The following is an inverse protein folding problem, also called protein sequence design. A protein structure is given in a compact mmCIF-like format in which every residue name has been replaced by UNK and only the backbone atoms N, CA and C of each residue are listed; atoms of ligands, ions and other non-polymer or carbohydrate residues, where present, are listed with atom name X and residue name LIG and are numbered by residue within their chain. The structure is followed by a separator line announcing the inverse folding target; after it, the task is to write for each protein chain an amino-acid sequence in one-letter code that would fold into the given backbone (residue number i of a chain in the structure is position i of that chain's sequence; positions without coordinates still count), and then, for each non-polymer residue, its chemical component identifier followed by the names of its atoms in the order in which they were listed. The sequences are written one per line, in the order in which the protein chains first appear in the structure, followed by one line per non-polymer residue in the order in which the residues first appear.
data_IF_365336298102
#
_entry.id   IF_365336298102
#
_cell.length_a   1.000
_cell.length_b   1.000
_cell.length_c   1.000
_cell.angle_alpha   90.00
_cell.angle_beta   90.00
_cell.angle_gamma   90.00
#
_symmetry.space_group_name_H-M   'P 1'
#
loop_
_entity.id
_entity.type
_entity.pdbx_description
1 polymer ?
#
# COMPACT_ATOMS: atom_id res chain seq x y z
N UNK A 1 -25.04 19.42 -18.36
CA UNK A 1 -23.86 18.29 -17.78
C UNK A 1 -24.05 17.11 -17.84
N UNK A 2 -23.19 16.17 -18.39
CA UNK A 2 -22.99 15.09 -19.31
C UNK A 2 -23.55 14.35 -18.19
N UNK A 3 -24.31 13.28 -18.71
CA UNK A 3 -25.36 12.05 -17.90
C UNK A 3 -24.51 11.41 -17.13
N UNK A 4 -24.27 10.87 -16.36
CA UNK A 4 -24.04 9.69 -15.77
C UNK A 4 -24.90 8.37 -15.97
N UNK A 5 -23.99 8.17 -17.14
CA UNK A 5 -24.48 6.46 -17.45
C UNK A 5 -22.83 5.82 -17.60
N UNK A 6 -23.02 5.16 -16.31
CA UNK A 6 -21.58 4.25 -16.33
C UNK A 6 -22.00 2.92 -17.05
N UNK A 7 -21.33 2.87 -18.44
CA UNK A 7 -22.31 1.83 -19.23
C UNK A 7 -20.90 0.56 -18.52
N UNK A 8 -22.04 -0.73 -18.73
CA UNK A 8 -20.58 -2.10 -18.32
C UNK A 8 -19.31 -2.55 -18.43
N UNK A 9 -18.72 -1.42 -18.98
CA UNK A 9 -17.43 -1.53 -19.50
C UNK A 9 -16.82 -1.22 -18.43
N UNK A 10 -17.18 -0.17 -17.57
CA UNK A 10 -16.58 0.33 -16.40
C UNK A 10 -16.40 -0.79 -15.37
N UNK A 11 -17.75 -1.25 -15.35
CA UNK A 11 -17.35 -2.09 -14.18
C UNK A 11 -16.77 -3.29 -14.46
N UNK A 12 -16.43 -3.51 -16.07
CA UNK A 12 -15.36 -4.90 -16.17
C UNK A 12 -14.17 -4.40 -15.98
N UNK A 13 -13.92 -3.63 -16.44
CA UNK A 13 -12.38 -3.14 -16.27
C UNK A 13 -11.98 -2.52 -14.79
N UNK A 14 -12.77 -2.23 -13.86
CA UNK A 14 -12.41 -2.28 -12.50
C UNK A 14 -12.52 -3.65 -11.56
N UNK A 15 -13.60 -4.73 -12.31
CA UNK A 15 -13.66 -5.83 -11.76
C UNK A 15 -12.00 -6.57 -12.02
N UNK A 16 -11.51 -6.45 -13.24
CA UNK A 16 -10.21 -6.76 -13.92
C UNK A 16 -9.10 -6.33 -12.96
N UNK A 17 -9.24 -5.12 -13.08
CA UNK A 17 -7.89 -4.66 -12.43
C UNK A 17 -8.16 -4.59 -10.67
N UNK A 18 -8.71 -5.19 -9.96
CA UNK A 18 -9.26 -5.27 -8.97
C UNK A 18 -8.80 -6.90 -8.58
N UNK A 19 -9.17 -7.38 -9.35
CA UNK A 19 -8.68 -8.86 -9.26
C UNK A 19 -7.24 -8.79 -9.08
N UNK A 20 -6.29 -8.26 -9.84
CA UNK A 20 -4.99 -8.11 -10.69
C UNK A 20 -4.52 -7.65 -9.17
N UNK A 21 -4.91 -6.54 -9.14
CA UNK A 21 -4.53 -5.93 -7.37
C UNK A 21 -4.61 -6.81 -6.47
N UNK A 22 -5.31 -7.73 -5.63
CA UNK A 22 -5.41 -9.00 -5.13
C UNK A 22 -4.75 -9.82 -4.88
N UNK A 23 -4.66 -10.59 -6.23
CA UNK A 23 -3.92 -11.41 -6.68
C UNK A 23 -2.07 -11.07 -6.90
N UNK A 24 -1.91 -9.34 -6.82
CA UNK A 24 -0.53 -9.06 -6.31
C UNK A 24 -0.33 -8.85 -5.32
N UNK A 25 -1.27 -8.56 -4.50
CA UNK A 25 -1.03 -8.65 -2.95
C UNK A 25 -0.39 -10.02 -1.90
N UNK A 26 -1.62 -10.86 -2.56
CA UNK A 26 -1.72 -12.12 -2.10
C UNK A 26 0.19 -12.79 -2.46
N UNK A 27 0.17 -12.56 -3.45
CA UNK A 27 1.59 -12.65 -4.06
C UNK A 27 2.67 -12.49 -3.26
N UNK A 28 2.67 -11.13 -3.27
CA UNK A 28 3.23 -9.95 -2.11
C UNK A 28 3.20 -10.65 -1.08
N UNK A 29 3.24 -10.85 -0.36
CA UNK A 29 2.72 -11.24 1.23
C UNK A 29 2.88 -12.66 1.49
N UNK A 30 2.20 -14.19 0.75
CA UNK A 30 2.84 -14.95 0.05
C UNK A 30 4.76 -15.69 -0.34
N UNK A 31 5.42 -14.15 -0.50
CA UNK A 31 6.25 -14.48 -0.55
C UNK A 31 7.05 -13.89 0.14
N UNK A 32 6.68 -12.73 1.07
CA UNK A 32 7.71 -12.76 1.87
C UNK A 32 7.04 -13.46 3.25
N UNK A 33 6.53 -14.01 3.45
CA UNK A 33 6.26 -15.21 4.81
C UNK A 33 6.99 -16.42 3.76
N UNK A 34 7.49 -16.92 2.58
CA UNK A 34 8.11 -17.95 2.06
C UNK A 34 9.59 -17.28 2.55
N UNK A 35 10.05 -16.53 1.67
CA UNK A 35 11.79 -15.68 2.55
C UNK A 35 11.76 -15.53 4.12
N UNK A 36 10.58 -15.31 4.85
CA UNK A 36 10.79 -14.64 6.03
C UNK A 36 10.94 -16.47 6.86
N UNK A 37 10.29 -17.65 6.28
CA UNK A 37 10.48 -18.82 6.85
C UNK A 37 11.15 -19.56 6.38
N UNK A 38 12.37 -19.44 5.23
CA UNK A 38 13.05 -19.72 4.96
C UNK A 38 14.68 -19.46 6.07
N UNK A 39 14.80 -17.57 5.96
CA UNK A 39 15.65 -17.11 6.16
C UNK A 39 15.45 -17.06 7.84
N UNK A 40 14.29 -16.92 8.17
CA UNK A 40 14.13 -16.56 9.90
C UNK A 40 14.99 -15.42 10.14
N UNK A 41 14.81 -14.39 10.23
CA UNK A 41 15.84 -13.39 10.48
C UNK A 41 15.24 -12.90 11.87
N UNK A 42 16.22 -13.72 12.90
CA UNK A 42 15.81 -13.28 13.93
C UNK A 42 16.20 -14.58 14.80
N UNK A 43 16.19 -16.12 14.18
CA UNK A 43 16.74 -17.05 14.98
C UNK A 43 18.18 -17.15 15.29
N UNK A 44 18.14 -16.53 16.66
CA UNK A 44 18.97 -16.58 17.25
C UNK A 44 19.49 -15.38 18.11
N UNK A 45 18.46 -14.29 18.17
CA UNK A 45 18.08 -13.27 18.84
C UNK A 45 16.55 -13.70 19.59
N UNK A 46 16.95 -14.21 20.84
CA UNK A 46 16.14 -14.23 21.84
C UNK A 46 15.87 -12.76 22.69
N UNK A 47 14.97 -12.52 22.00
CA UNK A 47 14.23 -11.09 22.32
C UNK A 47 13.40 -11.92 23.47
N UNK A 48 14.09 -12.25 24.60
CA UNK A 48 13.56 -12.22 25.95
C UNK A 48 12.85 -10.72 26.29
N UNK A 49 11.34 -11.26 26.10
CA UNK A 49 10.94 -9.70 26.75
C UNK A 49 10.70 -9.82 27.83
N UNK A 50 11.69 -8.07 28.54
CA UNK A 50 11.20 -8.27 30.03
C UNK A 50 10.27 -8.25 30.84
N UNK A 51 8.69 -8.24 30.13
CA UNK A 51 7.92 -8.59 30.47
C UNK A 51 7.04 -9.53 29.56
N UNK A 52 6.70 -10.64 30.08
CA UNK A 52 5.91 -11.68 29.35
C UNK A 52 4.56 -11.19 29.27
N UNK A 53 3.90 -10.57 30.36
CA UNK A 53 2.52 -9.77 30.70
C UNK A 53 2.24 -8.79 29.59
N UNK A 54 2.84 -8.48 28.60
CA UNK A 54 2.41 -7.51 27.43
C UNK A 54 2.14 -8.12 26.21
N UNK A 55 2.66 -9.11 26.58
CA UNK A 55 2.21 -10.27 24.86
C UNK A 55 1.23 -10.49 25.06
N UNK A 56 1.18 -11.37 26.10
CA UNK A 56 -0.31 -11.67 26.59
C UNK A 56 -1.38 -11.07 26.29
N UNK A 57 -1.25 -9.47 26.41
CA UNK A 57 -2.23 -8.92 26.54
C UNK A 57 -3.15 -8.80 24.72
N UNK A 58 -2.25 -9.41 23.75
CA UNK A 58 -3.31 -9.75 22.63
C UNK A 58 -3.75 -10.50 22.46
N UNK A 59 -4.90 -10.67 22.97
CA UNK A 59 -5.93 -11.87 22.52
C UNK A 59 -6.23 -12.03 21.19
N UNK A 60 -5.63 -12.97 20.36
CA UNK A 60 -6.65 -13.63 19.49
C UNK A 60 -7.89 -13.64 19.81
N UNK A 61 -8.31 -12.52 19.02
CA UNK A 61 -9.82 -12.49 18.86
C UNK A 61 -9.72 -13.70 17.73
N UNK A 62 -10.65 -14.57 17.86
CA UNK A 62 -10.51 -15.76 17.14
C UNK A 62 -11.42 -15.16 15.71
N UNK A 63 -10.38 -15.22 14.88
CA UNK A 63 -11.09 -14.20 13.57
C UNK A 63 -12.32 -14.90 12.94
N UNK A 64 -13.30 -14.95 12.98
CA UNK A 64 -14.56 -15.96 12.99
C UNK A 64 -15.43 -14.52 11.84
N UNK A 65 -15.83 -15.23 10.75
CA UNK A 65 -16.60 -14.44 9.78
C UNK A 65 -17.56 -13.76 10.39
N UNK A 66 -18.52 -13.99 11.36
CA UNK A 66 -19.52 -13.30 12.03
C UNK A 66 -18.80 -12.18 12.65
N UNK A 67 -17.31 -12.23 13.37
CA UNK A 67 -16.96 -11.34 14.01
C UNK A 67 -16.33 -10.07 13.24
N UNK A 68 -15.95 -10.69 12.09
CA UNK A 68 -15.77 -9.67 11.28
C UNK A 68 -16.65 -8.60 10.49
N UNK A 69 -17.97 -9.63 9.79
CA UNK A 69 -19.10 -9.04 9.97
C UNK A 69 -19.20 -8.00 10.39
N UNK A 70 -19.56 -8.24 11.53
CA UNK A 70 -20.33 -7.41 12.72
C UNK A 70 -19.19 -6.31 13.12
N UNK A 71 -17.92 -6.64 13.11
CA UNK A 71 -17.01 -5.49 12.76
C UNK A 71 -16.67 -4.98 11.46
N UNK A 72 -17.88 -5.01 10.83
CA UNK A 72 -17.36 -4.40 9.09
C UNK A 72 -18.81 -3.03 9.72
N UNK A 73 -19.55 -3.16 10.25
CA UNK A 73 -21.20 -2.44 10.31
C UNK A 73 -20.78 -1.62 11.33
N UNK A 74 -20.34 -0.32 11.42
CA UNK A 74 -20.25 0.04 12.58
C UNK A 74 -21.61 0.49 13.12
N UNK A 75 -21.62 0.32 14.24
CA UNK A 75 -22.63 1.27 15.27
C UNK A 75 -22.66 2.29 15.45
N UNK A 76 -21.60 2.61 15.34
CA UNK A 76 -20.96 4.22 15.89
C UNK A 76 -19.63 4.80 15.03
N UNK A 77 -19.41 5.97 14.45
CA UNK A 77 -18.47 6.22 14.11
C UNK A 77 -17.44 6.63 15.01
N UNK A 78 -18.09 7.54 16.09
CA UNK A 78 -17.16 7.58 17.23
C UNK A 78 -16.73 6.85 17.68
N UNK A 79 -17.30 5.36 18.28
CA UNK A 79 -16.57 4.66 18.86
C UNK A 79 -15.69 3.70 17.73
N UNK A 80 -15.31 3.71 16.55
CA UNK A 80 -14.68 3.31 15.51
C UNK A 80 -13.44 4.06 15.92
N UNK A 81 -13.66 5.52 16.10
CA UNK A 81 -12.25 5.93 15.98
C UNK A 81 -11.78 6.09 17.02
N UNK A 82 -12.61 5.27 18.34
CA UNK A 82 -12.00 5.49 19.55
C UNK A 82 -10.94 4.26 20.07
N UNK A 83 -11.79 3.11 19.09
CA UNK A 83 -11.44 2.11 19.66
C UNK A 83 -10.19 1.29 18.25
N UNK A 84 -10.07 2.53 17.69
CA UNK A 84 -8.75 2.24 16.26
C UNK A 84 -9.47 1.15 15.38
N UNK A 85 -10.22 1.17 14.57
CA UNK A 85 -10.85 -0.01 14.46
C UNK A 85 -10.97 0.19 12.80
N UNK A 86 -9.33 0.15 12.42
CA UNK A 86 -9.07 0.68 10.75
C UNK A 86 -10.92 -0.10 9.89
N UNK A 87 -10.72 -1.15 10.13
CA UNK A 87 -12.15 -1.77 9.07
C UNK A 87 -13.58 -1.13 8.94
N UNK A 88 -13.89 -0.64 10.27
CA UNK A 88 -14.76 0.21 10.04
C UNK A 88 -14.92 1.40 9.92
N UNK A 89 -13.98 2.09 9.93
CA UNK A 89 -13.17 3.54 9.63
C UNK A 89 -13.68 3.63 7.69
N UNK A 90 -12.36 2.64 6.94
CA UNK A 90 -12.61 2.60 6.06
C UNK A 90 -13.91 2.05 5.19
N UNK A 91 -14.72 1.33 5.83
CA UNK A 91 -15.69 0.54 4.92
C UNK A 91 -16.47 1.73 5.59
N UNK A 92 -17.15 2.79 6.48
CA UNK A 92 -17.81 3.95 6.57
C UNK A 92 -17.04 5.19 5.65
N UNK A 93 -16.19 5.41 5.41
CA UNK A 93 -15.47 6.47 4.59
C UNK A 93 -15.27 5.88 3.01
N UNK A 94 -16.01 4.92 2.79
CA UNK A 94 -16.23 4.49 1.35
C UNK A 94 -18.24 4.90 1.25
N UNK A 95 -18.89 4.46 2.27
CA UNK A 95 -19.87 4.94 1.99
C UNK A 95 -20.29 6.71 1.79
N UNK A 96 -19.22 6.97 3.00
CA UNK A 96 -19.81 9.03 3.27
C UNK A 96 -19.02 9.30 1.61
N UNK A 97 -18.14 9.00 1.28
CA UNK A 97 -17.42 9.04 -0.38
C UNK A 97 -18.77 9.03 -1.51
N UNK A 98 -19.28 7.77 -1.40
CA UNK A 98 -19.87 7.59 -2.33
C UNK A 98 -21.50 8.60 -1.90
N UNK A 99 -21.51 8.66 -0.81
CA UNK A 99 -22.81 9.46 -0.38
C UNK A 99 -22.82 11.07 -1.10
N UNK A 100 -21.13 11.61 -0.64
CA UNK A 100 -20.74 12.98 -1.25
C UNK A 100 -20.97 12.72 -2.70
N UNK A 101 -20.57 11.99 -3.44
CA UNK A 101 -20.26 11.83 -4.96
C UNK A 101 -22.18 12.24 -5.29
N UNK A 102 -23.20 11.43 -4.34
CA UNK A 102 -24.18 11.14 -5.21
C UNK A 102 -25.02 12.38 -5.17
N UNK A 103 -24.83 13.52 -3.86
CA UNK A 103 -25.31 14.81 -3.54
C UNK A 103 -24.54 15.74 -4.76
N UNK A 104 -23.29 15.50 -5.16
CA UNK A 104 -23.04 16.55 -6.21
C UNK A 104 -22.63 17.89 -6.15
N UNK A 105 -22.70 18.78 -6.28
CA UNK A 105 -22.51 20.31 -5.98
C UNK A 105 -22.85 20.86 -4.59
N UNK A 106 -24.24 20.25 -3.56
CA UNK A 106 -23.98 20.64 -2.96
C UNK A 106 -22.50 19.91 -1.23
N UNK A 107 -22.27 19.26 -1.78
CA UNK A 107 -21.45 18.30 -1.11
C UNK A 107 -19.73 18.99 -1.11
N UNK A 108 -19.54 19.99 -2.55
CA UNK A 108 -18.17 20.88 -2.74
C UNK A 108 -17.75 21.14 -1.26
N UNK A 109 -18.43 22.26 -0.39
CA UNK A 109 -17.68 22.70 0.43
C UNK A 109 -17.31 21.87 1.68
N UNK A 110 -18.03 20.15 1.79
CA UNK A 110 -17.56 19.26 2.90
C UNK A 110 -15.95 18.79 2.56
N UNK A 111 -16.15 18.42 0.80
CA UNK A 111 -15.01 18.12 0.20
C UNK A 111 -13.61 18.86 0.24
N UNK A 112 -14.04 20.52 0.15
CA UNK A 112 -12.61 21.04 0.43
C UNK A 112 -12.20 21.13 1.80
N UNK A 113 -12.89 20.97 2.55
CA UNK A 113 -13.01 20.72 4.04
C UNK A 113 -12.20 19.22 4.13
N UNK A 114 -12.13 18.21 3.69
CA UNK A 114 -11.78 16.59 3.51
C UNK A 114 -10.39 17.02 3.57
N UNK A 115 -10.43 17.64 1.60
CA UNK A 115 -9.05 18.00 1.33
C UNK A 115 -8.09 18.43 1.92
N UNK A 116 -8.54 19.76 2.57
CA UNK A 116 -7.51 20.97 3.27
C UNK A 116 -7.14 20.07 4.46
N UNK A 117 -7.29 18.99 5.30
CA UNK A 117 -7.58 18.00 6.38
C UNK A 117 -6.38 17.40 5.60
N UNK A 118 -6.50 16.37 4.57
CA UNK A 118 -5.63 15.44 3.89
C UNK A 118 -4.09 16.40 3.86
N UNK A 119 -4.33 17.57 3.54
CA UNK A 119 -3.29 18.53 3.48
C UNK A 119 -2.12 18.35 4.87
N UNK A 120 -3.42 19.05 6.21
CA UNK A 120 -2.99 19.43 7.04
C UNK A 120 -2.23 17.77 7.89
N UNK A 121 -2.82 17.28 7.58
CA UNK A 121 -2.56 15.74 7.94
C UNK A 121 -0.88 14.86 7.49
N UNK A 122 -0.81 15.46 6.47
CA UNK A 122 0.27 15.27 5.47
C UNK A 122 1.28 16.02 6.03
N UNK A 123 1.40 17.64 6.23
CA UNK A 123 2.64 18.49 6.97
C UNK A 123 2.76 18.18 8.26
N UNK A 124 1.88 17.67 9.17
CA UNK A 124 1.83 17.35 10.65
C UNK A 124 2.77 16.06 10.14
N UNK A 125 2.16 15.45 9.45
CA UNK A 125 3.50 13.99 8.98
C UNK A 125 4.82 14.29 8.85
N UNK A 126 4.84 15.38 8.17
CA UNK A 126 6.04 16.49 7.93
C UNK A 126 7.03 16.53 8.70
N UNK A 127 6.38 17.58 10.05
CA UNK A 127 7.20 17.93 11.18
C UNK A 127 7.11 16.97 12.06
N UNK A 128 6.18 15.56 12.17
CA UNK A 128 6.93 14.62 13.41
C UNK A 128 8.37 14.03 12.33
N UNK A 129 8.42 14.20 11.41
CA UNK A 129 9.65 13.27 10.26
C UNK A 129 10.86 14.25 10.34
N UNK A 130 10.75 15.20 11.13
CA UNK A 130 11.88 16.06 10.99
C UNK A 130 12.45 15.77 12.67
N UNK A 131 11.63 15.13 13.43
CA UNK A 131 11.85 14.61 14.71
C UNK A 131 12.30 13.58 14.73
N UNK A 132 12.50 12.57 13.38
CA UNK A 132 12.52 11.55 13.36
C UNK A 132 14.18 11.14 13.57
N UNK A 133 15.30 11.44 13.16
CA UNK A 133 16.27 11.53 13.26
C UNK A 133 16.70 11.25 14.88
N UNK A 134 15.97 12.15 15.71
CA UNK A 134 16.25 12.25 17.17
C UNK A 134 15.56 11.34 17.68
N UNK A 135 14.74 10.46 17.31
CA UNK A 135 14.08 9.74 17.78
C UNK A 135 14.19 8.07 17.54
N UNK A 136 14.98 7.90 15.97
CA UNK A 136 15.84 6.90 15.44
C UNK A 136 17.25 7.08 16.28
N UNK A 137 17.76 7.45 16.20
CA UNK A 137 19.11 7.60 16.89
C UNK A 137 19.11 6.65 18.50
N UNK A 138 17.80 7.85 19.64
CA UNK A 138 17.93 7.70 20.95
C UNK A 138 17.34 5.99 20.85
N UNK A 139 16.36 5.18 19.90
CA UNK A 139 15.82 3.99 19.67
C UNK A 139 17.21 3.13 19.48
N UNK A 140 18.59 3.56 18.24
CA UNK A 140 19.26 2.45 18.19
C UNK A 140 20.40 2.58 19.46
N UNK A 141 20.39 3.62 20.01
CA UNK A 141 21.40 4.11 20.73
C UNK A 141 20.88 2.86 22.34
N UNK A 142 19.69 3.25 22.60
CA UNK A 142 19.01 2.28 23.81
C UNK A 142 18.91 0.68 23.75
N UNK A 143 19.00 0.51 21.96
CA UNK A 143 18.98 -1.35 21.49
C UNK A 143 20.44 -1.20 21.68
N UNK A 144 21.61 -0.63 21.39
CA UNK A 144 23.06 -0.91 21.34
C UNK A 144 23.27 -1.13 22.98
N UNK A 145 22.68 -0.40 23.96
CA UNK A 145 23.47 -0.13 25.37
C UNK A 145 22.43 -1.49 25.95
N UNK A 146 21.44 -2.24 25.87
CA UNK A 146 20.47 -3.45 26.43
C UNK A 146 21.40 -4.30 25.89
N UNK A 147 21.16 -4.38 24.11
CA UNK A 147 21.67 -5.58 23.12
C UNK A 147 22.90 -5.51 22.64
N UNK A 148 24.07 -4.96 22.84
CA UNK A 148 25.11 -4.72 22.29
C UNK A 148 25.24 -4.78 20.89
N UNK A 149 26.21 -4.50 20.16
CA UNK A 149 26.51 -4.34 18.53
C UNK A 149 25.81 -5.89 17.61
N UNK A 150 25.76 -6.98 18.21
CA UNK A 150 24.98 -8.11 17.94
C UNK A 150 23.50 -7.80 17.05
N UNK A 151 22.91 -6.95 17.44
CA UNK A 151 21.89 -6.54 17.11
C UNK A 151 21.83 -6.05 15.55
N UNK A 152 22.95 -5.03 15.42
CA UNK A 152 23.10 -3.96 14.24
C UNK A 152 23.08 -5.34 13.00
N UNK A 153 24.11 -6.30 13.70
CA UNK A 153 24.53 -7.33 12.39
C UNK A 153 23.07 -7.70 11.85
N UNK A 154 22.16 -8.29 12.95
CA UNK A 154 20.65 -8.68 12.84
C UNK A 154 20.32 -7.93 12.26
N UNK A 155 19.75 -6.53 12.29
CA UNK A 155 18.83 -5.82 11.53
C UNK A 155 19.61 -5.39 10.07
N UNK A 156 20.61 -5.52 9.97
CA UNK A 156 21.19 -5.30 8.64
C UNK A 156 21.10 -6.57 7.76
N UNK A 157 21.17 -7.65 8.30
CA UNK A 157 20.26 -9.06 7.50
C UNK A 157 19.57 -8.81 7.10
N UNK A 158 18.48 -8.70 8.10
CA UNK A 158 16.82 -8.23 7.95
C UNK A 158 16.88 -7.31 7.10
N UNK A 159 17.51 -5.89 6.81
CA UNK A 159 17.21 -5.23 5.53
C UNK A 159 17.65 -5.49 4.14
N UNK A 160 18.51 -6.50 4.62
CA UNK A 160 19.15 -7.01 3.23
C UNK A 160 18.04 -8.00 2.84
N UNK A 161 17.73 -8.86 3.44
CA UNK A 161 16.24 -9.89 3.27
C UNK A 161 15.16 -8.87 2.98
N UNK A 162 15.09 -8.24 3.42
CA UNK A 162 13.83 -6.85 2.86
C UNK A 162 14.09 -6.67 1.37
N UNK A 163 15.29 -6.09 1.16
CA UNK A 163 15.30 -5.09 -0.37
C UNK A 163 15.39 -6.55 -0.61
N UNK A 164 16.23 -7.87 -0.59
CA UNK A 164 16.54 -8.88 -1.55
C UNK A 164 14.76 -9.47 -2.09
N UNK A 165 14.17 -9.91 -0.89
CA UNK A 165 12.60 -9.60 -1.23
C UNK A 165 11.71 -8.88 -2.16
N UNK A 166 12.01 -7.54 -1.94
CA UNK A 166 11.21 -6.48 -2.47
C UNK A 166 11.92 -6.45 -4.19
N UNK A 167 13.43 -6.82 -4.66
CA UNK A 167 13.73 -6.86 -5.55
C UNK A 167 13.33 -8.37 -6.27
N UNK A 168 13.21 -9.39 -5.43
CA UNK A 168 12.81 -10.71 -6.46
C UNK A 168 11.31 -10.12 -6.87
N UNK A 169 10.05 -9.70 -5.80
CA UNK A 169 8.66 -9.21 -6.07
C UNK A 169 8.86 -8.45 -7.29
N UNK A 170 8.93 -7.09 -7.33
CA UNK A 170 9.65 -6.76 -8.68
C UNK A 170 9.89 -7.42 -9.66
N UNK A 171 11.12 -8.64 -9.72
CA UNK A 171 11.04 -9.01 -10.64
C UNK A 171 10.03 -10.26 -11.28
N UNK A 172 9.35 -10.55 -10.62
CA UNK A 172 8.10 -11.71 -10.57
C UNK A 172 7.10 -10.53 -10.80
N UNK A 173 6.45 -9.49 -10.70
CA UNK A 173 5.49 -8.59 -11.04
C UNK A 173 5.88 -8.29 -12.27
N UNK A 174 7.05 -7.44 -12.57
CA UNK A 174 7.49 -7.62 -13.85
C UNK A 174 7.36 -8.97 -15.17
N UNK A 175 8.01 -9.91 -14.47
CA UNK A 175 8.23 -11.39 -15.19
C UNK A 175 6.70 -11.42 -16.02
N UNK A 176 5.95 -11.74 -14.40
CA UNK A 176 4.29 -12.09 -15.03
C UNK A 176 3.40 -11.08 -16.16
N UNK A 177 3.83 -9.93 -16.31
CA UNK A 177 3.33 -9.17 -16.31
C UNK A 177 4.03 -9.06 -18.26
N UNK A 178 5.12 -9.00 -18.29
CA UNK A 178 5.68 -9.13 -19.95
C UNK A 178 5.31 -10.35 -20.68
N UNK A 179 4.77 -11.70 -19.39
CA UNK A 179 4.96 -12.71 -20.26
C UNK A 179 3.06 -12.90 -20.68
N UNK A 180 2.22 -11.67 -19.99
CA UNK A 180 1.05 -11.68 -20.60
C UNK A 180 0.87 -10.29 -21.60
N UNK A 181 1.33 -9.81 -21.43
CA UNK A 181 1.03 -8.72 -22.03
C UNK A 181 1.80 -8.28 -22.85
N UNK A 182 3.43 -8.95 -22.89
CA UNK A 182 4.43 -9.02 -24.00
C UNK A 182 5.33 -8.26 -23.86
N UNK A 183 6.29 -7.89 -25.14
CA UNK A 183 7.83 -7.09 -24.40
C UNK A 183 7.34 -6.05 -24.72
N UNK A 184 6.32 -5.31 -24.70
CA UNK A 184 5.77 -3.98 -24.63
C UNK A 184 6.10 -3.46 -23.55
N UNK A 185 5.84 -4.14 -22.13
CA UNK A 185 5.96 -3.95 -20.93
C UNK A 185 6.98 -3.28 -20.03
N UNK A 186 8.36 -4.41 -21.08
CA UNK A 186 9.58 -3.70 -20.54
C UNK A 186 10.34 -2.56 -20.91
N UNK A 187 9.50 -1.72 -22.03
CA UNK A 187 9.71 -0.57 -22.42
C UNK A 187 8.84 0.26 -22.13
N UNK A 188 7.71 0.07 -21.38
CA UNK A 188 6.75 0.73 -20.46
C UNK A 188 7.69 0.59 -18.64
N UNK A 189 8.25 -0.21 -18.01
CA UNK A 189 8.67 -0.43 -17.12
C UNK A 189 9.53 0.64 -16.59
N UNK A 190 11.02 0.37 -18.31
CA UNK A 190 11.77 1.43 -17.71
C UNK A 190 11.28 2.93 -17.91
N UNK A 191 10.51 3.39 -18.41
CA UNK A 191 10.26 4.66 -18.52
C UNK A 191 8.88 5.10 -17.23
N UNK A 192 8.68 4.42 -16.55
CA UNK A 192 7.71 4.12 -15.28
C UNK A 192 9.17 4.47 -13.89
N UNK A 193 10.00 3.75 -14.29
CA UNK A 193 11.29 3.81 -13.23
C UNK A 193 12.01 5.05 -12.06
N UNK A 194 11.82 6.40 -13.24
CA UNK A 194 12.14 7.52 -13.01
C UNK A 194 11.08 7.60 -11.85
N UNK A 195 9.72 7.77 -12.13
CA UNK A 195 8.69 8.05 -10.92
C UNK A 195 8.50 6.98 -10.02
N UNK A 196 8.83 6.10 -10.18
CA UNK A 196 8.99 4.64 -9.23
C UNK A 196 9.77 4.80 -7.97
N UNK A 197 11.49 5.51 -8.83
CA UNK A 197 12.47 5.96 -7.88
C UNK A 197 12.55 7.03 -7.07
N UNK A 198 11.80 8.27 -7.65
CA UNK A 198 11.48 9.26 -6.67
C UNK A 198 9.90 8.47 -5.49
N UNK A 199 8.72 7.97 -5.78
CA UNK A 199 8.46 7.58 -5.10
C UNK A 199 9.10 6.56 -3.66
N UNK A 200 10.31 6.23 -4.04
CA UNK A 200 10.67 5.28 -3.12
C UNK A 200 12.03 6.49 -2.14
N UNK A 201 12.45 7.12 -3.00
CA UNK A 201 13.17 8.11 -2.11
C UNK A 201 12.64 9.02 -0.80
N UNK A 202 11.37 9.32 -1.56
CA UNK A 202 10.28 10.33 -1.05
C UNK A 202 9.25 9.73 0.22
N UNK A 203 9.42 8.18 0.15
CA UNK A 203 8.19 7.05 0.80
C UNK A 203 7.12 7.54 0.28
N UNK A 204 6.85 8.39 -0.65
CA UNK A 204 5.47 9.03 -0.45
C UNK A 204 5.20 8.47 -1.99
N UNK A 205 4.07 7.47 -1.87
CA UNK A 205 3.25 7.24 -3.81
C UNK A 205 2.02 8.69 -4.06
N UNK A 206 2.14 9.76 -3.28
CA UNK A 206 1.45 10.72 -3.63
C UNK A 206 2.64 11.03 -4.69
N UNK A 207 3.45 11.50 -4.48
CA UNK A 207 4.37 12.48 -4.58
C UNK A 207 5.24 11.36 -6.72
N UNK A 208 4.58 10.33 -6.50
CA UNK A 208 5.18 9.85 -8.12
C UNK A 208 4.04 9.91 -9.21
N UNK A 209 2.79 10.29 -8.24
CA UNK A 209 1.24 9.75 -9.07
C UNK A 209 1.35 10.97 -10.04
N UNK A 210 1.55 12.22 -10.01
CA UNK A 210 1.75 12.66 -11.61
C UNK A 210 2.32 12.64 -12.74
N UNK A 211 3.51 12.47 -12.32
CA UNK A 211 4.80 11.63 -13.23
C UNK A 211 4.67 10.48 -13.60
N UNK A 212 3.87 9.47 -13.21
CA UNK A 212 3.49 8.29 -14.05
C UNK A 212 2.06 8.63 -14.52
N UNK A 213 1.03 9.36 -14.45
CA UNK A 213 0.18 9.69 -15.48
C UNK A 213 1.16 10.46 -16.61
N UNK A 214 1.87 11.28 -16.48
CA UNK A 214 2.81 12.25 -17.56
C UNK A 214 3.20 10.95 -18.97
N UNK A 215 3.91 10.26 -18.09
CA UNK A 215 4.89 8.97 -18.36
C UNK A 215 4.36 8.28 -19.17
N UNK A 216 3.00 7.50 -18.63
CA UNK A 216 1.54 6.88 -19.57
C UNK A 216 1.23 7.53 -20.79
N UNK A 217 1.16 8.78 -20.58
CA UNK A 217 -0.06 10.04 -21.44
C UNK A 217 1.23 9.66 -22.70
N UNK A 218 2.07 10.20 -22.05
CA UNK A 218 3.08 10.00 -23.42
C UNK A 218 3.43 8.40 -24.05
N UNK A 219 3.41 7.21 -23.30
CA UNK A 219 3.36 6.09 -23.92
C UNK A 219 2.12 5.92 -24.75
N UNK A 220 1.30 6.41 -24.42
CA UNK A 220 -0.33 6.12 -24.77
C UNK A 220 -0.29 7.12 -26.22
N UNK A 221 0.22 7.88 -26.60
CA UNK A 221 0.58 9.34 -27.81
C UNK A 221 1.58 8.57 -28.55
N UNK A 222 2.92 8.15 -28.01
CA UNK A 222 3.53 7.49 -28.86
C UNK A 222 3.24 5.76 -29.30
N UNK A 223 1.86 5.23 -29.01
CA UNK A 223 1.96 3.86 -29.37
C UNK A 223 0.70 3.80 -30.86
N UNK A 224 1.22 4.65 -31.91
CA UNK A 224 0.56 4.14 -32.69
C UNK A 224 0.63 2.94 -33.16
N UNK A 225 1.84 2.13 -33.26
CA UNK A 225 2.24 0.99 -33.18
C UNK A 225 2.45 -0.04 -32.47
N UNK A 226 2.78 -0.18 -31.06
CA UNK A 226 2.64 -1.11 -29.86
C UNK A 226 1.38 -1.85 -29.55
N UNK A 227 0.95 -2.80 -30.02
CA UNK A 227 -0.24 -4.17 -29.45
C UNK A 227 -1.04 -3.56 -28.54
N UNK A 228 -1.72 -2.77 -28.77
CA UNK A 228 -2.78 -2.45 -27.63
C UNK A 228 -3.63 -3.43 -28.62
N UNK A 229 -4.08 -3.70 -29.65
CA UNK A 229 -4.88 -4.99 -29.77
C UNK A 229 -4.82 -5.75 -29.57
N UNK A 230 -3.79 -6.71 -28.73
CA UNK A 230 -3.29 -7.77 -27.95
C UNK A 230 -4.24 -7.95 -26.61
N UNK A 231 -3.68 -6.77 -25.80
CA UNK A 231 -4.10 -6.90 -24.81
C UNK A 231 -6.10 -6.10 -24.72
N UNK A 232 -6.61 -5.54 -25.72
CA UNK A 232 -7.67 -5.44 -26.29
C UNK A 232 -8.71 -6.56 -26.29
N UNK A 233 -7.76 -7.39 -27.08
CA UNK A 233 -8.74 -8.79 -27.70
C UNK A 233 -8.58 -9.62 -26.66
N UNK A 234 -7.92 -9.69 -25.10
CA UNK A 234 -8.44 -10.48 -24.01
C UNK A 234 -8.91 -10.05 -23.40
N UNK A 235 -8.90 -8.46 -23.28
CA UNK A 235 -9.96 -7.67 -22.76
C UNK A 235 -11.54 -7.68 -22.97
N UNK A 236 -12.01 -7.27 -24.02
CA UNK A 236 -12.88 -7.73 -25.24
C UNK A 236 -13.34 -9.00 -25.42
#
# INVERSE_FOLDING_TARGET
MPKWVMPKTLGRIFSKTFFLFICASLLSIALGLVIVNIFQPGAGINFVPHDVGAVAAVKSEPFTLKVFISHAVPTSIVDAMARNEILQIVVFSIFLGCSLAAIGEKADPIVKVLDSLVHVMLKLTGYVMLFAPLTVFAAISGLIAERGLGVMVSAGIFMGEFYLTLGMLWAILIGLSTMIVGPCIARLTKSILEPALLAFTTSSSEAAFPGTLDKLEKFGVSSKNCQLRSAYRLLL
#
